data_IF_891107444869
#
_entry.id   IF_891107444869
#
_cell.length_a   1.000
_cell.length_b   1.000
_cell.length_c   1.000
_cell.angle_alpha   90.00
_cell.angle_beta   90.00
_cell.angle_gamma   90.00
#
_symmetry.space_group_name_H-M   'P 1'
#
loop_
_entity.id
_entity.type
_entity.pdbx_description
1 polymer ?
#
# COMPACT_ATOMS: atom_id res chain seq x y z
N UNK A 1 -47.09 -21.07 -51.23
CA UNK A 1 -46.46 -20.78 -49.39
C UNK A 1 -46.09 -19.60 -49.47
N UNK A 2 -46.13 -18.08 -48.58
CA UNK A 2 -45.74 -17.00 -48.84
C UNK A 2 -44.32 -17.29 -47.86
N UNK A 3 -43.34 -17.02 -48.01
CA UNK A 3 -41.94 -16.83 -47.52
C UNK A 3 -42.20 -15.90 -46.46
N UNK A 4 -42.36 -16.62 -45.27
CA UNK A 4 -42.78 -15.31 -44.21
C UNK A 4 -41.17 -14.96 -43.58
N UNK A 5 -39.74 -15.66 -43.99
CA UNK A 5 -38.75 -14.77 -43.43
C UNK A 5 -37.90 -14.83 -44.91
N UNK A 6 -37.21 -13.04 -44.72
CA UNK A 6 -36.28 -13.03 -46.03
C UNK A 6 -35.28 -13.98 -46.06
N UNK A 7 -34.39 -14.43 -46.76
CA UNK A 7 -33.26 -15.08 -46.80
C UNK A 7 -31.68 -14.81 -46.36
N UNK A 8 -31.82 -13.01 -46.08
CA UNK A 8 -30.99 -12.94 -44.80
C UNK A 8 -31.05 -13.25 -43.36
N UNK A 9 -32.65 -13.40 -42.99
CA UNK A 9 -32.52 -14.33 -42.09
C UNK A 9 -31.97 -15.38 -41.45
N UNK A 10 -31.20 -16.21 -42.40
CA UNK A 10 -30.13 -17.48 -41.92
C UNK A 10 -29.05 -16.76 -41.52
N UNK A 11 -28.16 -15.37 -41.89
CA UNK A 11 -27.19 -15.01 -41.72
C UNK A 11 -27.27 -14.29 -40.27
N UNK A 12 -28.42 -14.52 -39.65
CA UNK A 12 -28.38 -13.96 -37.91
C UNK A 12 -28.31 -14.86 -37.67
N UNK A 13 -28.20 -16.27 -37.18
CA UNK A 13 -28.09 -17.06 -36.28
C UNK A 13 -25.77 -17.55 -36.75
N UNK A 14 -25.87 -17.39 -38.05
CA UNK A 14 -24.63 -17.65 -38.77
C UNK A 14 -23.65 -16.14 -38.27
N UNK A 15 -23.91 -15.55 -38.15
CA UNK A 15 -23.25 -13.97 -37.49
C UNK A 15 -23.40 -14.00 -36.04
N UNK A 16 -24.40 -13.44 -35.83
CA UNK A 16 -24.69 -13.45 -34.71
C UNK A 16 -24.80 -13.89 -33.38
N UNK A 17 -24.63 -15.04 -33.47
CA UNK A 17 -24.24 -16.40 -32.56
C UNK A 17 -22.53 -16.00 -32.23
N UNK A 18 -21.93 -16.04 -33.16
CA UNK A 18 -20.37 -15.79 -32.35
C UNK A 18 -19.82 -14.30 -32.01
N UNK A 19 -20.84 -13.32 -32.70
CA UNK A 19 -20.54 -12.38 -32.32
C UNK A 19 -21.05 -12.01 -30.80
N UNK A 20 -22.34 -12.92 -30.42
CA UNK A 20 -22.45 -12.63 -28.96
C UNK A 20 -21.56 -13.30 -28.27
N UNK A 21 -21.35 -14.30 -28.45
CA UNK A 21 -20.59 -15.15 -27.49
C UNK A 21 -19.41 -14.40 -27.41
N UNK A 22 -18.71 -13.60 -28.73
CA UNK A 22 -17.11 -12.83 -28.48
C UNK A 22 -17.63 -11.78 -27.49
N UNK A 23 -18.61 -10.91 -27.76
CA UNK A 23 -19.25 -9.98 -27.52
C UNK A 23 -18.98 -10.02 -25.68
N UNK A 24 -19.72 -11.36 -25.20
CA UNK A 24 -19.70 -12.10 -24.27
C UNK A 24 -18.38 -12.15 -23.42
N UNK A 25 -17.55 -12.70 -23.74
CA UNK A 25 -16.39 -12.97 -23.47
C UNK A 25 -15.67 -11.74 -23.39
N UNK A 26 -15.75 -10.83 -24.22
CA UNK A 26 -14.81 -9.62 -24.47
C UNK A 26 -15.46 -8.44 -23.37
N UNK A 27 -16.60 -8.50 -22.73
CA UNK A 27 -16.94 -8.10 -21.79
C UNK A 27 -16.79 -8.52 -20.44
N UNK A 28 -17.00 -10.27 -20.22
CA UNK A 28 -16.50 -10.82 -19.11
C UNK A 28 -14.78 -10.60 -18.69
N UNK A 29 -13.90 -10.29 -20.29
CA UNK A 29 -12.97 -10.05 -19.94
C UNK A 29 -12.63 -8.71 -19.07
N UNK A 30 -13.52 -7.93 -19.88
CA UNK A 30 -13.13 -5.60 -19.60
C UNK A 30 -13.60 -6.21 -17.99
N UNK A 31 -14.63 -7.08 -17.93
CA UNK A 31 -15.08 -6.93 -15.96
C UNK A 31 -13.90 -7.40 -15.13
N UNK A 32 -13.62 -8.38 -15.26
CA UNK A 32 -12.40 -9.20 -14.99
C UNK A 32 -11.11 -8.67 -14.73
N UNK A 33 -10.92 -8.23 -15.93
CA UNK A 33 -9.38 -7.40 -15.10
C UNK A 33 -9.63 -6.10 -14.89
N UNK A 34 -10.24 -5.03 -15.66
CA UNK A 34 -10.37 -3.29 -14.69
C UNK A 34 -11.11 -3.53 -13.32
N UNK A 35 -12.18 -4.19 -13.31
CA UNK A 35 -12.58 -4.58 -12.16
C UNK A 35 -12.08 -5.50 -10.80
N UNK A 36 -10.49 -6.08 -10.90
CA UNK A 36 -10.02 -6.82 -10.38
C UNK A 36 -9.64 -5.96 -9.24
N UNK A 37 -9.42 -6.70 -7.51
CA UNK A 37 -8.86 -6.11 -6.61
C UNK A 37 -6.85 -5.78 -7.09
N UNK A 38 -6.40 -5.47 -8.07
CA UNK A 38 -4.98 -5.15 -8.26
C UNK A 38 -4.87 -3.73 -8.77
N UNK A 39 -6.46 -3.41 -9.32
CA UNK A 39 -6.13 -2.14 -9.77
C UNK A 39 -7.65 -1.17 -8.68
N UNK A 40 -7.51 -1.49 -7.47
CA UNK A 40 -8.20 -0.63 -7.08
C UNK A 40 -7.47 0.27 -6.39
N UNK A 41 -7.93 1.50 -6.45
CA UNK A 41 -7.35 2.94 -6.36
C UNK A 41 -5.82 3.09 -6.52
N UNK A 42 -5.05 2.46 -7.45
CA UNK A 42 -4.14 2.48 -7.69
C UNK A 42 -4.09 3.83 -8.58
N UNK A 43 -2.70 4.60 -8.23
CA UNK A 43 -2.72 5.56 -8.97
C UNK A 43 -3.37 7.15 -8.60
N UNK A 44 -4.41 6.77 -7.49
CA UNK A 44 -4.99 7.80 -6.61
C UNK A 44 -4.23 8.57 -6.05
N UNK A 45 -4.12 9.86 -6.06
CA UNK A 45 -3.35 10.58 -5.95
C UNK A 45 -4.19 12.16 -6.11
N UNK A 46 -4.98 12.37 -5.10
CA UNK A 46 -5.61 14.04 -4.73
C UNK A 46 -4.73 15.10 -4.51
N UNK A 47 -5.58 16.60 -4.89
CA UNK A 47 -5.32 17.38 -4.69
C UNK A 47 -4.73 17.77 -2.95
N UNK A 48 -3.67 18.22 -2.22
CA UNK A 48 -3.49 18.22 -1.09
C UNK A 48 -3.82 19.80 -0.93
N UNK A 49 -3.89 20.29 0.19
CA UNK A 49 -3.99 21.42 1.13
C UNK A 49 -2.62 22.01 0.86
N UNK A 50 -1.69 21.14 0.87
CA UNK A 50 -0.42 22.13 1.09
C UNK A 50 0.36 21.07 0.13
N UNK A 51 1.18 21.79 -1.39
CA UNK A 51 1.58 20.76 -2.19
C UNK A 51 2.80 20.65 -1.48
N UNK A 52 3.38 19.51 -0.49
CA UNK A 52 4.27 18.77 0.01
C UNK A 52 5.23 18.05 -0.86
N UNK A 53 5.93 17.98 -1.46
CA UNK A 53 7.65 17.07 -2.17
C UNK A 53 7.74 16.38 -1.00
N UNK A 54 7.74 14.98 -1.38
CA UNK A 54 8.37 14.15 -1.01
C UNK A 54 9.74 13.93 -1.56
N UNK A 55 9.24 13.94 -3.14
CA UNK A 55 10.96 14.00 -3.72
C UNK A 55 12.06 15.24 -3.06
N UNK A 56 11.59 16.49 -2.58
CA UNK A 56 12.30 17.19 -2.55
C UNK A 56 12.62 16.68 -0.57
N UNK A 57 11.85 16.68 0.11
CA UNK A 57 12.21 16.30 1.64
C UNK A 57 13.28 14.60 1.42
N UNK A 58 12.63 13.54 1.06
CA UNK A 58 13.28 12.53 1.16
C UNK A 58 14.05 11.68 0.23
N UNK A 59 13.79 12.39 -0.90
CA UNK A 59 14.88 12.66 -2.38
C UNK A 59 16.01 13.19 -1.97
N UNK A 60 15.91 14.16 -2.46
CA UNK A 60 16.90 15.16 -2.65
C UNK A 60 17.75 15.64 -0.90
N UNK A 61 16.88 16.52 -0.40
CA UNK A 61 17.13 16.78 0.95
C UNK A 61 17.68 15.07 2.12
N UNK A 62 17.48 13.80 1.63
CA UNK A 62 17.63 12.71 2.03
C UNK A 62 17.02 12.73 3.76
N UNK A 63 16.26 12.68 4.01
CA UNK A 63 15.62 12.90 5.53
C UNK A 63 15.04 12.13 5.56
N UNK A 64 15.22 11.20 6.30
CA UNK A 64 14.79 9.56 6.91
C UNK A 64 13.06 10.16 7.24
N UNK A 65 12.56 9.13 6.84
CA UNK A 65 10.91 8.69 6.75
C UNK A 65 10.64 8.57 8.41
N UNK A 66 11.43 8.60 9.74
CA UNK A 66 11.03 8.42 10.73
C UNK A 66 11.29 9.89 11.57
N UNK A 67 11.87 10.86 11.14
CA UNK A 67 11.48 12.20 11.50
C UNK A 67 10.00 12.82 11.28
N UNK A 68 9.67 12.39 10.32
CA UNK A 68 8.45 12.94 9.85
C UNK A 68 6.99 12.15 10.66
N UNK A 69 7.38 10.53 9.93
CA UNK A 69 6.52 9.45 10.66
C UNK A 69 6.91 8.79 11.79
N UNK A 70 6.66 9.32 12.72
CA UNK A 70 7.40 9.38 13.94
C UNK A 70 6.94 7.87 14.74
N UNK A 71 5.96 7.42 14.27
CA UNK A 71 5.26 6.62 15.34
C UNK A 71 5.11 5.12 14.18
N UNK A 72 5.96 4.95 13.29
CA UNK A 72 5.49 4.30 11.98
C UNK A 72 6.09 2.85 13.04
N UNK A 73 7.37 2.72 13.73
CA UNK A 73 7.58 1.60 14.50
C UNK A 73 6.93 1.30 15.71
N UNK A 74 6.49 2.29 16.62
CA UNK A 74 5.79 1.39 17.50
C UNK A 74 4.73 1.48 17.46
N UNK A 75 3.59 1.98 16.82
CA UNK A 75 2.08 2.29 16.96
C UNK A 75 1.26 1.14 15.43
N UNK A 76 0.45 1.30 15.49
CA UNK A 76 -0.40 0.64 14.01
C UNK A 76 -0.46 1.65 12.99
N UNK A 77 -0.10 2.62 13.44
CA UNK A 77 -0.32 3.81 12.72
C UNK A 77 0.73 4.84 12.62
N UNK A 78 1.50 5.01 11.57
CA UNK A 78 2.15 5.48 10.92
C UNK A 78 2.22 7.24 11.71
N UNK A 79 1.20 7.47 11.15
CA UNK A 79 0.65 9.55 11.26
C UNK A 79 0.94 10.03 10.54
N UNK A 80 0.25 11.24 10.33
CA UNK A 80 0.99 12.15 9.45
C UNK A 80 1.38 13.29 10.34
N UNK A 81 2.83 14.04 10.01
CA UNK A 81 3.14 14.55 11.06
C UNK A 81 2.36 16.07 11.64
N UNK A 82 2.39 16.37 13.17
CA UNK A 82 1.74 17.48 13.22
C UNK A 82 2.34 18.84 13.02
N UNK A 83 1.91 19.65 12.80
CA UNK A 83 2.49 20.91 12.06
C UNK A 83 3.38 21.73 12.84
N UNK A 84 3.98 21.55 13.93
CA UNK A 84 5.18 21.44 14.87
C UNK A 84 6.51 21.48 13.77
N UNK A 85 6.26 19.86 13.50
CA UNK A 85 7.35 19.58 12.80
C UNK A 85 7.88 19.89 11.87
N UNK A 86 6.72 20.79 10.66
CA UNK A 86 7.33 21.48 9.67
C UNK A 86 7.70 22.53 9.91
N UNK A 87 7.65 23.07 11.13
CA UNK A 87 7.93 24.85 11.62
C UNK A 87 9.30 24.46 12.58
N UNK A 88 10.12 22.98 13.14
CA UNK A 88 11.01 22.94 13.18
C UNK A 88 12.11 24.10 12.35
N UNK A 89 12.17 23.59 10.56
CA UNK A 89 12.73 24.39 9.63
C UNK A 89 11.82 25.24 9.08
N UNK A 90 11.16 25.54 8.77
CA UNK A 90 10.39 26.14 8.27
C UNK A 90 9.95 28.07 8.62
N UNK A 91 10.15 27.46 10.23
CA UNK A 91 10.39 29.60 10.52
C UNK A 91 11.80 29.77 10.45
N UNK A 92 12.29 29.26 9.71
CA UNK A 92 13.60 30.16 9.04
C UNK A 92 13.60 29.81 7.65
N UNK A 93 13.44 28.71 7.20
CA UNK A 93 13.74 28.30 5.35
C UNK A 93 11.96 28.46 4.63
N UNK A 94 12.19 29.57 3.76
CA UNK A 94 10.67 29.84 3.10
C UNK A 94 9.79 30.27 3.85
N UNK A 95 10.16 30.58 5.06
CA UNK A 95 8.72 30.93 6.14
C UNK A 95 7.32 31.55 4.85
N UNK A 96 8.22 32.99 4.07
CA UNK A 96 6.72 33.35 3.58
C UNK A 96 6.84 33.35 2.37
N UNK A 97 6.65 31.67 1.86
CA UNK A 97 6.12 31.11 0.56
C UNK A 97 4.83 31.37 0.60
N UNK A 98 4.23 30.91 -0.13
CA UNK A 98 2.89 31.17 -0.52
C UNK A 98 2.38 30.06 -0.28
N UNK A 99 3.37 28.68 -0.73
CA UNK A 99 3.14 26.98 -0.64
C UNK A 99 2.99 27.28 1.09
N UNK A 100 3.23 27.69 2.12
CA UNK A 100 3.59 27.35 3.21
C UNK A 100 2.26 28.04 3.86
N UNK A 101 1.23 28.75 3.17
CA UNK A 101 0.19 29.16 4.12
C UNK A 101 -0.37 28.45 4.85
N UNK A 102 -1.30 27.11 4.41
CA UNK A 102 -2.02 26.76 5.92
C UNK A 102 -1.04 26.09 6.65
N UNK A 103 0.45 25.73 6.33
CA UNK A 103 1.09 25.40 7.90
C UNK A 103 1.37 26.78 8.30
N UNK A 104 1.70 27.58 8.46
CA UNK A 104 1.63 29.37 8.91
C UNK A 104 0.72 29.38 9.52
N UNK A 105 -0.32 29.23 9.11
CA UNK A 105 -1.85 29.20 9.46
C UNK A 105 -2.35 28.59 10.80
N UNK A 106 -2.24 27.34 10.78
CA UNK A 106 -2.49 26.03 11.17
C UNK A 106 -1.15 25.63 12.26
N UNK A 107 -0.22 26.65 12.35
CA UNK A 107 1.22 26.81 13.63
C UNK A 107 0.29 27.90 14.46
N UNK A 108 0.11 29.05 13.87
CA UNK A 108 -0.20 30.43 14.03
C UNK A 108 -1.28 30.61 15.46
N UNK A 109 -2.93 30.02 14.20
CA UNK A 109 -4.11 30.59 14.91
C UNK A 109 -4.54 29.41 15.36
N UNK A 110 -3.66 28.45 16.10
CA UNK A 110 -4.47 26.64 16.80
C UNK A 110 -5.83 26.44 15.67
N UNK A 111 -6.03 26.41 14.66
CA UNK A 111 -7.26 26.65 13.56
C UNK A 111 -8.34 26.03 14.28
N UNK A 112 -9.37 27.18 14.50
CA UNK A 112 -10.47 25.90 16.02
C UNK A 112 -11.13 25.35 14.69
N UNK A 113 -11.26 25.57 12.88
CA UNK A 113 -11.91 25.05 11.76
C UNK A 113 -11.99 23.75 11.87
N UNK A 114 -10.74 22.92 12.69
CA UNK A 114 -9.77 21.64 12.30
C UNK A 114 -9.95 20.94 13.85
N UNK A 115 -10.91 20.81 14.19
CA UNK A 115 -10.68 19.92 15.76
C UNK A 115 -9.32 19.80 16.06
N UNK A 116 -8.78 20.84 16.77
CA UNK A 116 -7.14 21.08 17.48
C UNK A 116 -6.15 21.23 16.57
N UNK A 117 -6.35 22.04 15.29
CA UNK A 117 -5.36 22.94 14.81
C UNK A 117 -4.57 22.09 14.06
N UNK A 118 -5.03 21.30 12.95
CA UNK A 118 -3.77 20.25 11.96
C UNK A 118 -4.18 21.02 10.73
N UNK A 119 -3.57 20.98 9.83
CA UNK A 119 -3.92 20.56 8.40
C UNK A 119 -4.51 19.65 7.98
N UNK A 120 -5.91 19.66 7.31
CA UNK A 120 -6.73 19.16 6.87
C UNK A 120 -6.37 18.19 5.58
N UNK A 121 -5.22 17.03 5.85
CA UNK A 121 -4.66 16.64 4.63
C UNK A 121 -5.54 15.40 4.42
N UNK A 122 -5.49 14.82 3.05
CA UNK A 122 -6.03 13.84 2.27
C UNK A 122 -6.11 12.94 2.37
N UNK A 123 -5.91 11.83 2.88
CA UNK A 123 -5.16 10.56 3.26
C UNK A 123 -6.03 9.53 1.89
N UNK A 124 -4.48 9.01 1.85
CA UNK A 124 -4.62 8.25 0.46
C UNK A 124 -4.66 6.99 0.30
N UNK A 125 -3.61 6.03 1.03
CA UNK A 125 -3.26 5.27 1.56
C UNK A 125 -4.84 4.62 2.80
N UNK A 126 -5.92 4.30 2.03
CA UNK A 126 -6.74 3.53 3.57
C UNK A 126 -7.15 2.46 3.40
N UNK A 127 -7.13 1.64 4.18
CA UNK A 127 -7.52 -0.04 4.24
C UNK A 127 -8.96 0.07 4.58
N UNK A 128 -9.98 -0.58 4.65
CA UNK A 128 -11.29 -0.82 4.80
C UNK A 128 -11.12 -0.70 6.50
N UNK A 129 -12.18 0.00 7.06
CA UNK A 129 -11.99 0.02 8.77
C UNK A 129 -12.26 -0.93 9.28
N UNK A 130 -13.22 -2.26 8.89
CA UNK A 130 -13.37 -3.46 9.41
C UNK A 130 -11.54 -4.07 9.61
N UNK A 131 -10.95 -3.51 8.77
CA UNK A 131 -9.42 -4.48 8.69
C UNK A 131 -8.19 -3.74 9.71
N UNK A 132 -8.20 -4.30 10.32
CA UNK A 132 -6.78 -3.81 11.04
C UNK A 132 -5.43 -3.87 10.26
N UNK A 133 -4.28 -2.93 10.22
CA UNK A 133 -3.64 -3.22 9.94
C UNK A 133 -2.27 -2.60 11.02
N UNK A 134 -1.37 -2.73 11.04
CA UNK A 134 0.11 -2.33 12.34
C UNK A 134 1.39 -2.02 11.73
N UNK A 135 1.95 -1.39 11.39
CA UNK A 135 2.86 -0.59 10.66
C UNK A 135 4.03 -0.96 11.55
N UNK A 136 4.05 -1.29 13.03
CA UNK A 136 5.10 -1.68 13.23
C UNK A 136 5.38 -3.22 13.32
N UNK A 137 4.49 -4.03 13.45
CA UNK A 137 4.31 -5.73 13.00
C UNK A 137 5.13 -5.80 11.78
N UNK A 138 5.19 -4.95 10.30
CA UNK A 138 5.84 -5.23 9.51
C UNK A 138 6.78 -4.51 9.56
N UNK A 139 7.50 -3.49 10.12
CA UNK A 139 8.54 -2.72 9.67
C UNK A 139 10.02 -3.29 11.03
N UNK A 140 9.26 -3.55 12.01
CA UNK A 140 10.05 -3.97 12.95
C UNK A 140 10.43 -2.75 14.00
N UNK A 141 11.02 -3.10 15.02
CA UNK A 141 11.23 -2.14 16.00
C UNK A 141 13.00 -2.36 16.13
N UNK A 142 13.78 -1.13 16.56
CA UNK A 142 15.25 -1.15 16.67
C UNK A 142 16.16 -2.78 16.10
N UNK A 143 16.11 -2.96 15.16
CA UNK A 143 17.07 -3.86 14.69
C UNK A 143 16.05 -5.53 15.09
N UNK A 144 15.20 -6.09 15.42
CA UNK A 144 14.19 -6.54 15.54
C UNK A 144 13.07 -6.58 15.22
N UNK A 145 12.47 -7.81 14.67
CA UNK A 145 11.13 -7.66 13.02
C UNK A 145 11.14 -8.03 12.29
N UNK A 146 10.53 -8.19 11.31
CA UNK A 146 10.07 -8.38 10.11
C UNK A 146 11.22 -7.86 9.02
N UNK A 147 11.04 -6.41 8.75
CA UNK A 147 11.38 -6.09 7.94
C UNK A 147 11.02 -5.88 6.61
N UNK A 148 9.60 -5.45 6.60
CA UNK A 148 9.35 -5.31 5.64
C UNK A 148 9.63 -4.01 5.41
N UNK A 149 10.20 -3.12 4.41
CA UNK A 149 10.47 -1.89 3.59
C UNK A 149 9.52 -0.80 3.10
N UNK A 150 9.44 0.36 2.99
CA UNK A 150 8.36 1.31 2.87
C UNK A 150 8.24 1.39 1.33
N UNK A 151 9.27 1.29 0.13
CA UNK A 151 8.87 0.84 -1.24
C UNK A 151 7.82 -0.37 -1.33
N UNK A 152 7.82 -1.35 -0.34
CA UNK A 152 7.17 -2.25 -1.08
C UNK A 152 5.65 -1.89 -0.83
N UNK A 153 5.36 -1.80 -0.28
CA UNK A 153 4.24 -1.07 -0.28
C UNK A 153 3.36 0.74 -0.45
N UNK A 154 4.38 1.37 -0.48
CA UNK A 154 4.26 2.90 -0.86
C UNK A 154 4.91 3.19 -1.91
N UNK A 155 5.57 2.34 -2.60
CA UNK A 155 6.56 2.49 -3.67
C UNK A 155 7.11 3.73 -3.45
N UNK A 156 8.49 4.25 -4.72
CA UNK A 156 9.63 5.05 -4.69
C UNK A 156 8.73 6.56 -3.91
N UNK A 157 8.45 6.62 -2.80
CA UNK A 157 8.15 7.92 -2.78
C UNK A 157 9.07 9.16 -2.25
N UNK A 158 10.09 8.43 -2.26
CA UNK A 158 11.36 9.59 -2.56
C UNK A 158 11.48 10.34 -3.96
N UNK A 159 10.46 9.89 -4.72
CA UNK A 159 10.53 10.40 -6.26
C UNK A 159 9.43 11.30 -6.27
N UNK A 160 7.89 10.72 -5.39
CA UNK A 160 7.29 11.51 -5.33
C UNK A 160 7.29 12.79 -5.03
N UNK A 161 6.69 14.04 -6.35
CA UNK A 161 6.42 15.11 -5.92
C UNK A 161 5.01 15.26 -5.15
N UNK A 162 3.73 14.44 -5.51
CA UNK A 162 2.81 14.01 -5.60
C UNK A 162 2.68 13.10 -5.17
N UNK A 163 2.24 12.26 -3.37
CA UNK A 163 1.85 10.92 -3.42
C UNK A 163 1.10 10.48 -3.93
N UNK A 164 1.13 9.07 -4.69
CA UNK A 164 0.12 8.54 -5.31
C UNK A 164 -0.17 6.93 -4.47
N UNK A 165 -1.28 6.59 -4.54
CA UNK A 165 -1.22 5.16 -4.13
C UNK A 165 -0.27 3.57 -5.35
N UNK A 166 0.50 3.25 -5.26
CA UNK A 166 0.82 2.57 -5.91
C UNK A 166 0.70 1.04 -6.19
N UNK A 167 0.40 0.75 -4.70
CA UNK A 167 -0.24 -0.66 -4.78
C UNK A 167 -1.32 -0.93 -4.28
N UNK A 168 -2.04 -2.34 -4.56
CA UNK A 168 -3.74 -1.95 -4.43
C UNK A 168 -4.12 -2.31 -2.97
N UNK A 169 -3.66 -2.42 -1.91
CA UNK A 169 -3.60 -2.71 -0.63
C UNK A 169 -4.77 -3.92 -0.26
N UNK A 170 -5.14 -4.57 -1.39
CA UNK A 170 -6.13 -5.42 -1.44
C UNK A 170 -5.61 -6.72 -0.65
N UNK A 171 -7.31 -7.51 -0.01
CA UNK A 171 -7.05 -8.56 0.70
C UNK A 171 -6.13 -9.29 0.30
N UNK A 172 -6.28 -10.10 -0.99
CA UNK A 172 -5.62 -10.73 -1.81
C UNK A 172 -3.74 -10.43 -1.93
N UNK A 173 -3.94 -8.84 -2.35
CA UNK A 173 -2.09 -8.85 -2.20
C UNK A 173 -1.82 -8.99 -0.68
N UNK A 174 -2.54 -8.72 0.16
CA UNK A 174 -2.11 -8.81 1.90
C UNK A 174 -1.27 -10.46 1.94
N UNK A 175 -2.22 -11.22 1.47
CA UNK A 175 -2.53 -12.38 2.06
C UNK A 175 -1.20 -12.93 0.85
N UNK A 176 -1.40 -12.84 0.21
CA UNK A 176 -0.09 -13.55 -1.20
C UNK A 176 1.29 -12.95 -0.53
N UNK A 177 1.93 -11.50 0.07
CA UNK A 177 2.43 -11.55 0.59
C UNK A 177 3.03 -12.50 2.24
N UNK A 178 1.62 -12.14 3.17
CA UNK A 178 1.85 -13.25 3.62
C UNK A 178 1.88 -14.46 3.95
N UNK A 179 1.66 -15.34 2.50
CA UNK A 179 1.87 -17.10 2.18
C UNK A 179 3.47 -16.71 1.83
N UNK A 180 3.90 -15.42 1.52
CA UNK A 180 5.22 -15.40 0.88
C UNK A 180 5.88 -14.71 0.89
N UNK A 181 6.49 -13.79 2.26
CA UNK A 181 6.96 -12.57 2.52
C UNK A 181 8.59 -12.65 2.09
N UNK A 182 9.33 -13.68 1.69
CA UNK A 182 10.47 -13.78 1.52
C UNK A 182 11.04 -12.62 -0.09
N UNK A 183 9.97 -12.49 -0.77
CA UNK A 183 10.19 -11.32 -1.49
C UNK A 183 10.50 -9.77 -1.26
N UNK A 184 9.94 -9.82 0.14
CA UNK A 184 9.57 -8.29 0.36
C UNK A 184 10.00 -7.98 1.57
N UNK A 185 11.64 -9.21 2.24
CA UNK A 185 12.06 -8.64 3.45
C UNK A 185 13.14 -7.80 3.07
N UNK A 186 13.73 -7.16 3.98
CA UNK A 186 14.85 -6.30 3.86
C UNK A 186 15.69 -6.66 5.09
N UNK A 187 16.65 -6.28 5.52
CA UNK A 187 17.51 -5.87 6.65
C UNK A 187 16.97 -4.54 7.76
N UNK A 188 16.66 -4.95 8.41
CA UNK A 188 16.09 -4.22 9.67
C UNK A 188 16.75 -2.23 9.51
N UNK A 189 18.15 -2.40 9.50
CA UNK A 189 18.58 -1.23 8.68
C UNK A 189 18.28 -0.45 7.43
N UNK A 190 17.83 -1.14 6.62
CA UNK A 190 17.55 -0.66 5.24
C UNK A 190 15.95 -0.68 4.74
N UNK A 191 15.31 -1.02 6.05
CA UNK A 191 13.97 -0.35 5.87
C UNK A 191 13.46 0.75 5.23
N UNK A 192 13.94 1.67 5.87
CA UNK A 192 13.50 3.32 5.00
C UNK A 192 14.49 3.45 3.79
N UNK A 193 15.70 2.65 3.44
CA UNK A 193 16.31 2.51 2.23
C UNK A 193 15.24 2.79 1.10
N UNK A 194 15.05 3.77 0.25
CA UNK A 194 13.99 3.41 -0.58
C UNK A 194 15.13 2.99 -2.27
N UNK A 195 16.28 3.23 -2.02
CA UNK A 195 16.67 2.83 -3.52
C UNK A 195 17.77 1.52 -2.85
N UNK A 196 17.26 0.70 -1.88
CA UNK A 196 17.72 -0.48 -1.31
C UNK A 196 17.36 -1.75 -2.38
N UNK A 197 18.52 -2.39 -3.07
CA UNK A 197 18.24 -3.69 -4.14
C UNK A 197 18.83 -5.13 -3.27
N UNK A 198 18.38 -5.87 -3.29
CA UNK A 198 19.01 -7.19 -2.76
C UNK A 198 19.83 -7.46 -2.99
N UNK A 199 21.26 -7.73 -2.58
CA UNK A 199 22.27 -8.63 -3.31
C UNK A 199 21.86 -10.04 -3.63
N UNK A 200 22.71 -10.43 -4.26
CA UNK A 200 22.10 -11.87 -4.78
C UNK A 200 22.32 -13.04 -3.80
N UNK A 201 23.12 -12.78 -2.53
CA UNK A 201 23.03 -13.76 -1.45
C UNK A 201 21.47 -13.81 -0.57
N UNK A 202 20.82 -13.08 -0.58
CA UNK A 202 19.66 -11.63 -0.05
C UNK A 202 18.63 -12.91 0.28
N UNK A 203 18.07 -13.55 -1.66
CA UNK A 203 16.84 -14.26 -1.31
C UNK A 203 16.90 -15.61 -0.42
N UNK A 204 17.86 -15.97 -0.49
CA UNK A 204 17.92 -17.34 0.42
C UNK A 204 18.33 -17.20 2.29
N UNK A 205 18.74 -16.03 2.25
CA UNK A 205 18.54 -15.55 3.73
C UNK A 205 17.25 -14.72 4.02
N UNK A 206 16.47 -14.22 3.15
CA UNK A 206 14.90 -13.85 3.45
C UNK A 206 14.06 -15.06 3.22
N UNK A 207 14.48 -16.52 2.91
CA UNK A 207 13.70 -17.33 2.89
C UNK A 207 13.69 -17.81 4.02
N UNK A 208 14.94 -18.65 4.35
CA UNK A 208 15.56 -18.87 5.85
C UNK A 208 14.50 -18.01 7.21
N UNK A 209 14.43 -16.17 6.72
CA UNK A 209 13.94 -15.49 7.76
C UNK A 209 11.95 -15.84 7.82
N UNK A 210 11.64 -16.29 6.54
CA UNK A 210 10.43 -16.50 5.89
C UNK A 210 9.52 -17.32 6.55
N UNK A 211 10.86 -18.70 6.68
CA UNK A 211 10.08 -19.97 7.30
C UNK A 211 10.01 -20.00 8.91
N UNK A 212 10.57 -19.15 9.74
CA UNK A 212 10.11 -18.73 11.32
C UNK A 212 8.80 -17.42 10.93
N UNK A 213 8.67 -16.76 10.14
CA UNK A 213 7.92 -16.22 10.44
C UNK A 213 6.36 -16.74 10.25
N UNK A 214 5.23 -16.16 10.80
CA UNK A 214 3.81 -16.89 11.31
C UNK A 214 2.94 -15.16 10.92
N UNK A 215 2.97 -14.41 10.02
CA UNK A 215 2.20 -13.81 9.73
C UNK A 215 0.58 -14.09 9.78
N UNK A 216 -0.44 -13.18 10.25
CA UNK A 216 -1.80 -13.88 9.98
C UNK A 216 -2.59 -14.28 8.65
N UNK A 217 -3.28 -14.98 9.00
CA UNK A 217 -3.90 -15.42 7.65
C UNK A 217 -3.03 -16.52 6.58
N UNK A 218 -2.08 -16.44 6.93
CA UNK A 218 -0.85 -17.15 6.13
C UNK A 218 -1.28 -18.85 6.11
N UNK A 219 -1.60 -19.33 4.32
CA UNK A 219 -1.99 -20.63 4.82
C UNK A 219 -1.31 -21.65 4.52
N UNK A 220 0.04 -21.42 4.86
CA UNK A 220 1.36 -22.33 4.57
C UNK A 220 1.96 -22.48 5.50
N UNK A 221 1.46 -22.03 6.76
CA UNK A 221 2.14 -22.24 8.08
C UNK A 221 2.31 -23.61 8.11
N UNK A 222 2.60 -24.54 7.40
CA UNK A 222 3.01 -26.06 8.37
C UNK A 222 4.35 -26.10 8.60
N UNK A 223 4.72 -26.97 9.75
CA UNK A 223 5.71 -26.92 10.13
C UNK A 223 5.89 -28.91 10.45
N UNK A 224 7.24 -29.18 10.43
CA UNK A 224 7.49 -30.88 10.37
C UNK A 224 7.85 -30.70 11.10
N UNK A 225 7.17 -31.90 12.02
CA UNK A 225 7.73 -32.02 13.53
C UNK A 225 8.95 -32.98 13.77
N UNK A 226 10.22 -33.17 14.79
CA UNK A 226 11.25 -34.17 14.61
C UNK A 226 10.67 -35.60 14.09
N UNK A 227 9.20 -36.43 14.23
CA UNK A 227 8.72 -37.45 13.96
C UNK A 227 7.96 -37.71 12.63
N UNK A 228 8.58 -36.43 11.48
CA UNK A 228 8.22 -36.41 10.60
C UNK A 228 6.71 -36.08 10.39
N UNK A 229 6.07 -35.51 11.35
CA UNK A 229 4.46 -35.51 11.15
C UNK A 229 4.46 -34.24 10.63
N UNK A 230 3.36 -33.59 10.34
CA UNK A 230 2.98 -32.36 9.67
C UNK A 230 2.37 -31.88 10.58
N UNK A 231 2.59 -31.00 10.85
CA UNK A 231 1.56 -29.82 11.77
C UNK A 231 1.20 -28.80 11.09
N UNK A 232 -0.13 -28.25 10.51
CA UNK A 232 -0.76 -26.80 10.35
C UNK A 232 -1.15 -26.04 11.28
N UNK A 233 -0.41 -24.97 11.87
CA UNK A 233 -0.83 -24.19 12.65
C UNK A 233 -1.64 -22.98 11.66
N UNK A 234 -2.81 -22.77 12.33
CA UNK A 234 -3.50 -21.80 11.14
C UNK A 234 -2.95 -20.51 12.32
N UNK A 235 -2.19 -19.51 12.01
CA UNK A 235 -1.85 -18.47 11.78
C UNK A 235 -2.90 -17.30 12.24
N UNK A 236 -3.27 -17.15 13.40
CA UNK A 236 -4.54 -16.42 13.75
C UNK A 236 -5.34 -15.88 12.32
N UNK A 237 -6.37 -17.08 12.59
CA UNK A 237 -7.48 -16.72 11.65
C UNK A 237 -7.83 -14.95 11.24
N UNK A 238 -8.75 -14.92 10.11
CA UNK A 238 -9.49 -13.61 9.62
C UNK A 238 -9.22 -12.88 10.84
N UNK A 239 -9.85 -12.89 12.35
CA UNK A 239 -9.62 -12.22 13.35
C UNK A 239 -8.02 -11.18 13.69
N UNK A 240 -7.27 -11.80 12.63
CA UNK A 240 -5.43 -11.30 13.24
C UNK A 240 -5.48 -10.17 12.08
N UNK A 241 -6.82 -9.65 11.07
CA UNK A 241 -6.64 -9.17 10.11
C UNK A 241 -7.99 -8.29 10.30
N UNK A 242 -8.80 -8.47 10.94
CA UNK A 242 -10.40 -8.13 11.42
C UNK A 242 -10.69 -7.79 12.52
N UNK A 243 -11.32 -6.62 12.57
CA UNK A 243 -11.94 -6.16 13.98
C UNK A 243 -13.36 -6.05 14.21
#
# INVERSE_FOLDING_TARGET
MAQIFPKWTNDIPRVGAPLTVVAACFATFVVWYWFSPKHTDVGYAPKQPVPYSHALHAGTMQMDCRYCHNNVERSAHAGVPPTATCMNCHRQIKYDSPKLGAIRTSFQDGNPANDGGGVPWRRIHKVADYAYFNHSAHIGIKHKGVGVGCVTCHGRVDQMEVVAQQQPLSMSWCLDCHNNPAPNLRPIDQVTNMAWEAPADWPAKAAGIAKALRPPGNKNATEVLPDGQVIVRATAGCTGCHR
#
